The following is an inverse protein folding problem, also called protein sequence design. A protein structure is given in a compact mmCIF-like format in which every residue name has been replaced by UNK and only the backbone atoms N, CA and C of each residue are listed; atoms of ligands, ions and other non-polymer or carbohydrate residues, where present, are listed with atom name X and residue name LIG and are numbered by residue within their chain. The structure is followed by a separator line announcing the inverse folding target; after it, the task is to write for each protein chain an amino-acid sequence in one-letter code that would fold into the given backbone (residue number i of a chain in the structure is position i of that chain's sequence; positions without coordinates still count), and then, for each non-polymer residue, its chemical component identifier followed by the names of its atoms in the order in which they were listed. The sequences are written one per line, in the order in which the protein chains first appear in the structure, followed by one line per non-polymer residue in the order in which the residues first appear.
data_IF_459350060642
#
_entry.id   IF_459350060642
#
_cell.length_a   1.000
_cell.length_b   1.000
_cell.length_c   1.000
_cell.angle_alpha   90.00
_cell.angle_beta   90.00
_cell.angle_gamma   90.00
#
_symmetry.space_group_name_H-M   'P 1'
#
loop_
_entity.id
_entity.type
_entity.pdbx_description
1 polymer ?
#
# COMPACT_ATOMS: atom_id res chain seq x y z
N UNK A 1 14.30 2.58 2.60
CA UNK A 1 13.11 2.21 1.81
C UNK A 1 12.06 2.83 2.61
N UNK A 2 11.37 4.35 1.44
CA UNK A 2 10.01 4.85 2.08
C UNK A 2 9.30 4.33 1.38
N UNK A 3 8.13 3.74 2.38
CA UNK A 3 7.01 3.10 1.72
C UNK A 3 5.58 4.13 2.06
N UNK A 4 5.10 4.27 1.05
CA UNK A 4 3.52 5.14 1.18
C UNK A 4 2.48 4.15 0.82
N UNK A 5 1.53 4.07 1.80
CA UNK A 5 0.22 3.04 1.70
C UNK A 5 -0.94 4.26 1.36
N UNK A 6 -1.84 4.22 0.26
CA UNK A 6 -2.64 4.53 -0.01
C UNK A 6 -3.72 3.74 0.51
N UNK A 7 -4.99 4.95 1.80
CA UNK A 7 -6.02 3.87 1.89
C UNK A 7 -7.36 4.64 1.63
N UNK A 8 -8.11 4.12 2.22
CA UNK A 8 -9.45 4.30 2.87
C UNK A 8 -10.19 3.60 3.54
N UNK A 9 -11.37 4.17 4.34
CA UNK A 9 -12.10 3.74 4.96
C UNK A 9 -12.76 2.50 5.36
N UNK A 10 -12.89 1.64 5.51
CA UNK A 10 -13.73 0.62 5.83
C UNK A 10 -12.77 -0.26 4.54
N UNK A 11 -11.59 -0.75 4.34
CA UNK A 11 -10.54 -0.81 3.31
C UNK A 11 -9.96 -1.57 4.45
N UNK A 12 -10.80 -3.49 4.03
CA UNK A 12 -9.55 -4.20 4.60
C UNK A 12 -8.29 -4.50 4.44
N UNK A 13 -8.24 -4.57 2.70
CA UNK A 13 -6.53 -4.79 2.43
C UNK A 13 -6.04 -3.88 2.95
N UNK A 14 -6.24 -2.44 3.13
CA UNK A 14 -5.77 -1.53 3.71
C UNK A 14 -4.90 -1.55 5.19
N UNK A 15 -5.96 -2.69 5.49
CA UNK A 15 -5.27 -2.48 7.38
C UNK A 15 -3.97 -3.58 6.84
N UNK A 16 -4.51 -4.73 6.16
CA UNK A 16 -3.51 -6.16 6.40
C UNK A 16 -2.30 -5.17 5.85
N UNK A 17 -2.13 -4.47 4.34
CA UNK A 17 -1.11 -3.66 4.16
C UNK A 17 -0.66 -2.75 4.96
N UNK A 18 -1.12 -2.53 5.80
CA UNK A 18 -0.31 -1.63 7.02
C UNK A 18 0.12 -2.69 8.33
N UNK A 19 -0.64 -3.44 8.40
CA UNK A 19 -0.24 -5.05 9.37
C UNK A 19 0.78 -5.38 8.95
N UNK A 20 1.06 -6.02 7.55
CA UNK A 20 2.75 -6.46 6.77
C UNK A 20 3.42 -5.56 7.09
N UNK A 21 3.53 -4.85 6.54
CA UNK A 21 4.65 -4.18 6.71
C UNK A 21 5.50 -3.71 7.96
N UNK A 22 3.88 -2.96 9.14
CA UNK A 22 4.42 -3.12 10.78
C UNK A 22 5.08 -4.23 10.97
N UNK A 23 4.53 -5.46 10.64
CA UNK A 23 5.22 -6.69 11.28
C UNK A 23 6.91 -7.33 10.53
N UNK A 24 7.35 -6.51 9.02
CA UNK A 24 8.73 -6.29 8.88
C UNK A 24 9.26 -5.72 9.75
N UNK A 25 8.94 -4.68 10.26
CA UNK A 25 9.86 -3.67 11.34
C UNK A 25 10.06 -2.57 10.48
N UNK A 26 8.74 -2.08 9.39
CA UNK A 26 9.13 -1.40 8.32
C UNK A 26 8.66 0.26 9.31
N UNK A 27 8.65 0.92 8.55
CA UNK A 27 7.93 2.82 8.81
C UNK A 27 7.13 2.44 7.47
N UNK A 28 6.28 3.13 7.46
CA UNK A 28 5.34 3.62 6.73
C UNK A 28 4.75 5.03 6.61
N UNK A 29 4.30 6.07 5.89
CA UNK A 29 3.80 6.99 5.49
C UNK A 29 1.98 6.05 5.16
N UNK A 30 1.39 6.58 5.44
CA UNK A 30 -0.34 6.38 5.44
C UNK A 30 -1.43 7.85 4.59
N UNK A 31 -1.65 7.53 3.46
CA UNK A 31 -2.27 8.88 3.19
C UNK A 31 -3.89 8.57 2.95
N UNK A 32 -4.20 8.63 3.51
CA UNK A 32 -6.27 8.12 3.53
C UNK A 32 -6.74 9.35 2.59
N UNK A 33 -7.93 8.45 1.25
CA UNK A 33 -8.84 9.03 0.63
C UNK A 33 -9.23 10.45 1.03
N UNK A 34 -9.71 10.00 2.11
CA UNK A 34 -11.00 10.63 3.04
C UNK A 34 -10.21 11.97 3.42
N UNK A 35 -9.00 11.72 4.31
CA UNK A 35 -8.41 12.76 5.10
C UNK A 35 -7.08 13.47 4.54
N UNK A 36 -6.43 13.10 3.18
CA UNK A 36 -5.20 13.59 2.66
C UNK A 36 -6.25 13.62 1.42
N UNK A 37 -7.02 13.57 0.83
CA UNK A 37 -7.30 14.00 -0.37
C UNK A 37 -8.86 14.32 -0.39
N UNK A 38 -9.60 14.40 0.73
CA UNK A 38 -10.69 15.36 0.81
C UNK A 38 -12.05 14.18 0.18
N UNK A 39 -11.46 12.90 -0.10
CA UNK A 39 -12.68 12.24 -0.85
C UNK A 39 -12.67 12.46 -2.86
N UNK A 40 -11.61 12.63 -2.78
CA UNK A 40 -11.57 13.46 -4.50
C UNK A 40 -10.68 12.00 -5.26
N UNK A 41 -11.42 11.74 -5.74
CA UNK A 41 -10.95 10.65 -6.90
C UNK A 41 -9.10 11.46 -7.82
N UNK A 42 -9.77 12.34 -8.55
CA UNK A 42 -8.58 13.01 -9.43
C UNK A 42 -7.34 13.42 -8.84
N UNK A 43 -7.36 14.24 -7.40
CA UNK A 43 -6.31 14.46 -6.53
C UNK A 43 -5.60 12.80 -6.01
N UNK A 44 -6.30 12.02 -5.69
CA UNK A 44 -5.71 10.68 -5.54
C UNK A 44 -4.57 10.31 -6.67
N UNK A 45 -5.70 9.86 -7.46
CA UNK A 45 -5.17 9.45 -9.08
C UNK A 45 -4.02 10.58 -9.66
N UNK A 46 -3.71 11.69 -9.60
CA UNK A 46 -2.78 12.67 -9.63
C UNK A 46 -1.57 12.49 -8.89
N UNK A 47 -1.87 12.11 -7.55
CA UNK A 47 -0.95 11.76 -6.30
C UNK A 47 -0.17 10.20 -6.55
N UNK A 48 -0.60 9.36 -6.95
CA UNK A 48 -0.55 7.79 -7.45
C UNK A 48 -0.03 8.08 -8.66
N UNK A 49 -0.41 8.73 -9.54
CA UNK A 49 0.12 8.63 -10.91
C UNK A 49 0.07 7.38 -12.36
N UNK A 50 -1.38 6.96 -11.86
CA UNK A 50 -1.90 6.02 -12.33
C UNK A 50 -3.09 5.98 -11.62
N UNK A 51 -4.02 5.33 -13.13
CA UNK A 51 -5.87 5.15 -12.75
C UNK A 51 -6.08 4.15 -11.46
N UNK A 52 -6.30 4.81 -10.64
CA UNK A 52 -6.95 3.91 -9.13
C UNK A 52 -8.05 3.07 -9.16
N UNK A 53 -8.24 2.13 -9.17
CA UNK A 53 -9.22 1.02 -9.21
C UNK A 53 -9.78 -0.01 -7.86
N UNK A 54 -8.18 0.35 -7.03
CA UNK A 54 -8.91 -0.42 -6.23
C UNK A 54 -7.98 0.06 -5.06
N UNK A 55 -7.65 -0.56 -3.78
CA UNK A 55 -7.07 0.18 -2.63
C UNK A 55 -6.98 -1.04 -1.61
N UNK A 56 -5.85 -1.02 -1.15
CA UNK A 56 -4.41 0.39 -1.20
C UNK A 56 -4.00 0.19 -2.30
N UNK A 57 -2.69 1.42 -2.58
CA UNK A 57 -2.36 1.41 -3.24
C UNK A 57 -0.86 2.04 -2.72
N UNK A 58 0.01 1.10 -3.16
CA UNK A 58 1.47 0.84 -2.35
C UNK A 58 2.32 1.77 -3.34
N UNK A 59 3.38 2.72 -3.11
CA UNK A 59 4.67 3.09 -3.47
C UNK A 59 5.60 2.76 -2.43
N UNK A 60 6.60 2.01 -3.18
CA UNK A 60 8.08 1.61 -2.76
C UNK A 60 9.29 2.27 -3.22
N UNK A 61 9.92 3.76 -2.28
CA UNK A 61 10.61 4.56 -3.03
C UNK A 61 9.98 5.20 -4.32
N UNK A 62 9.19 5.79 -4.33
CA UNK A 62 8.16 6.70 -5.21
C UNK A 62 7.79 5.49 -6.40
N UNK A 63 8.12 3.95 -6.61
CA UNK A 63 7.79 3.36 -7.52
C UNK A 63 6.43 2.91 -7.21
N UNK A 64 5.34 3.17 -7.82
CA UNK A 64 4.27 2.28 -7.87
C UNK A 64 4.27 0.74 -7.75
N UNK A 65 4.03 0.26 -6.68
CA UNK A 65 3.69 -1.46 -6.66
C UNK A 65 2.78 -1.69 -6.78
N UNK A 66 1.73 -1.31 -6.27
CA UNK A 66 0.15 -2.00 -6.80
C UNK A 66 -0.64 -1.52 -5.55
N UNK A 67 -1.31 -2.75 -5.63
CA UNK A 67 -1.83 -3.13 -4.14
C UNK A 67 -1.56 -4.04 -3.81
N UNK A 68 -2.44 -4.11 -2.70
CA UNK A 68 -2.05 -5.57 -1.58
C UNK A 68 -1.57 -7.06 -1.63
N UNK A 69 -1.89 -7.37 -3.45
CA UNK A 69 -0.80 -8.76 -3.75
C UNK A 69 0.14 -8.63 -4.50
N UNK A 70 0.28 -7.51 -4.65
CA UNK A 70 1.14 -7.25 -5.31
C UNK A 70 2.61 -6.68 -4.26
N UNK A 71 2.05 -6.41 -3.23
CA UNK A 71 3.22 -6.02 -2.42
C UNK A 71 3.36 -7.24 -1.53
N UNK A 72 2.35 -8.43 -1.38
CA UNK A 72 3.20 -9.70 -1.03
C UNK A 72 4.20 -10.16 -1.92
N UNK A 73 3.61 -9.86 -3.20
CA UNK A 73 5.11 -10.27 -4.85
C UNK A 73 6.25 -9.86 -4.59
N UNK A 74 6.19 -8.33 -4.26
CA UNK A 74 7.30 -7.42 -3.94
C UNK A 74 8.00 -8.52 -2.52
N UNK A 75 7.64 -8.47 -1.61
CA UNK A 75 8.89 -9.04 -0.36
C UNK A 75 8.61 -10.65 -0.54
N UNK A 76 7.72 -11.28 -1.37
CA UNK A 76 8.29 -12.33 -1.33
C UNK A 76 9.27 -12.88 -2.65
N UNK A 77 9.60 -12.34 -3.33
CA UNK A 77 10.71 -11.59 -3.91
C UNK A 77 11.75 -11.38 -3.42
N UNK A 78 11.92 -11.28 -2.29
CA UNK A 78 12.91 -10.42 -1.44
C UNK A 78 13.39 -11.71 -0.48
N UNK A 79 12.12 -12.66 -0.16
CA UNK A 79 12.44 -13.68 0.99
C UNK A 79 12.07 -13.44 1.98
N UNK A 80 11.36 -12.27 2.38
CA UNK A 80 10.71 -11.73 3.57
C UNK A 80 9.27 -12.76 3.72
N UNK A 81 8.36 -12.75 3.09
CA UNK A 81 6.88 -13.58 2.93
C UNK A 81 7.16 -14.74 2.21
N UNK A 82 5.85 -15.35 2.51
CA UNK A 82 5.99 -16.37 1.52
C UNK A 82 4.10 -15.80 0.46
N UNK A 83 3.83 -16.69 -0.23
CA UNK A 83 2.64 -16.32 -1.31
C UNK A 83 1.64 -15.97 -0.46
N UNK A 84 1.15 -16.83 0.88
CA UNK A 84 0.44 -16.31 1.51
C UNK A 84 0.16 -15.00 2.33
N UNK A 85 0.98 -14.51 2.34
CA UNK A 85 1.70 -13.02 2.64
C UNK A 85 2.09 -13.16 4.16
N UNK A 86 2.26 -14.56 4.59
CA UNK A 86 3.04 -15.03 6.26
C UNK A 86 4.33 -14.99 6.01
N UNK A 87 4.94 -14.02 6.97
CA UNK A 87 6.69 -14.16 7.50
C UNK A 87 7.55 -14.97 7.37
N UNK A 88 7.98 -14.92 7.02
CA UNK A 88 9.06 -15.81 6.78
C UNK A 88 10.15 -15.88 8.15
#
# INVERSE_FOLDING_TARGET
MKIVIYSKNNCQYCTKAKHLVKSLGLEYEEMSFEKDFNGDVDKLVEHVGKKVRTMPQIKIDDVLVGGYNQLIEYFTDKGKVNFKGEII
#
